data_IF_774313796029
#
_entry.id   IF_774313796029
#
_cell.length_a   1.000
_cell.length_b   1.000
_cell.length_c   1.000
_cell.angle_alpha   90.00
_cell.angle_beta   90.00
_cell.angle_gamma   90.00
#
_symmetry.space_group_name_H-M   'P 1'
#
loop_
_entity.id
_entity.type
_entity.pdbx_description
1 polymer ?
#
# COMPACT_ATOMS: atom_id res chain seq x y z
N UNK A 1 15.95 6.84 -6.80
CA UNK A 1 14.92 7.16 -7.18
C UNK A 1 13.58 6.53 -6.69
N UNK A 2 12.66 7.26 -5.85
CA UNK A 2 11.97 5.76 -4.99
C UNK A 2 11.01 5.43 -5.93
N UNK A 3 10.27 3.97 -5.74
CA UNK A 3 9.29 3.66 -6.93
C UNK A 3 8.11 3.62 -6.21
N UNK A 4 7.23 4.15 -6.98
CA UNK A 4 5.81 4.50 -6.63
C UNK A 4 4.91 3.56 -7.65
N UNK A 5 4.12 2.90 -6.62
CA UNK A 5 3.27 2.49 -7.57
C UNK A 5 1.52 2.25 -6.95
N UNK A 6 0.64 2.10 -8.00
CA UNK A 6 -0.44 2.43 -8.01
C UNK A 6 -1.25 1.52 -6.65
N UNK A 7 -2.25 2.24 -6.93
CA UNK A 7 -3.10 0.93 -5.40
C UNK A 7 -3.52 -0.86 -6.90
N UNK A 8 -3.95 -0.43 -7.96
CA UNK A 8 -4.03 -1.90 -8.79
C UNK A 8 -2.62 -2.94 -8.66
N UNK A 9 -1.50 -2.36 -9.00
CA UNK A 9 -0.16 -2.81 -8.56
C UNK A 9 -0.26 -3.62 -7.53
N UNK A 10 -0.15 -2.74 -5.83
CA UNK A 10 0.38 -3.33 -4.62
C UNK A 10 -1.28 -4.38 -4.97
N UNK A 11 -2.35 -3.75 -4.99
CA UNK A 11 -3.13 -4.86 -4.58
C UNK A 11 -3.00 -6.51 -5.64
N UNK A 12 -2.41 -6.32 -6.97
CA UNK A 12 -1.84 -6.96 -8.07
C UNK A 12 -1.09 -8.13 -6.71
N UNK A 13 -0.25 -7.15 -6.46
CA UNK A 13 1.33 -7.98 -5.14
C UNK A 13 0.89 -8.03 -4.37
N UNK A 14 -0.15 -8.26 -2.97
CA UNK A 14 -0.72 -8.51 -2.01
C UNK A 14 -1.87 -9.44 -2.19
N UNK A 15 -2.23 -9.60 -3.34
CA UNK A 15 -3.06 -10.62 -3.66
C UNK A 15 -4.36 -10.27 -2.95
N UNK A 16 -4.86 -8.96 -3.33
CA UNK A 16 -6.07 -8.29 -2.11
C UNK A 16 -6.62 -7.36 -3.50
N UNK A 17 -8.03 -7.18 -3.12
CA UNK A 17 -8.70 -6.53 -3.30
C UNK A 17 -8.63 -5.43 -3.36
N UNK A 18 -8.63 -4.24 -4.20
CA UNK A 18 -8.32 -2.64 -4.34
C UNK A 18 -9.35 -2.32 -3.30
N UNK A 19 -10.20 -2.25 -2.76
CA UNK A 19 -11.04 -1.97 -1.53
C UNK A 19 -10.71 -2.18 -0.53
N UNK A 20 -10.28 -3.31 0.08
CA UNK A 20 -9.25 -3.93 0.72
C UNK A 20 -8.21 -2.72 1.04
N UNK A 21 -7.26 -2.47 0.05
CA UNK A 21 -5.92 -1.54 -0.13
C UNK A 21 -6.59 -0.39 0.52
N UNK A 22 -7.72 -0.35 -0.41
CA UNK A 22 -8.39 1.33 0.19
C UNK A 22 -8.91 1.72 1.78
N UNK A 23 -9.05 0.42 1.94
CA UNK A 23 -9.35 0.43 3.67
C UNK A 23 -8.21 0.49 4.62
N UNK A 24 -6.89 -0.35 4.30
CA UNK A 24 -6.06 -0.33 4.70
C UNK A 24 -5.27 1.42 4.63
N UNK A 25 -5.43 1.67 3.28
CA UNK A 25 -5.23 3.79 3.40
C UNK A 25 -6.20 4.59 4.64
N UNK A 26 -7.43 4.18 4.55
CA UNK A 26 -8.39 4.95 5.50
C UNK A 26 -8.29 4.54 7.23
N UNK A 27 -7.72 3.55 7.31
CA UNK A 27 -7.84 3.43 8.91
C UNK A 27 -6.08 3.22 9.06
N UNK A 28 -5.65 4.32 8.13
CA UNK A 28 -3.96 4.70 8.52
C UNK A 28 -3.15 3.07 8.91
N UNK A 29 -3.46 2.05 8.50
CA UNK A 29 -2.12 0.64 8.66
C UNK A 29 -1.55 0.91 7.14
N UNK A 30 -1.80 1.48 6.05
CA UNK A 30 -0.87 1.89 5.04
C UNK A 30 -0.89 3.14 4.31
N UNK A 31 0.04 3.72 4.68
CA UNK A 31 0.91 5.01 4.40
C UNK A 31 0.82 5.43 2.72
N UNK A 32 0.03 6.14 2.35
CA UNK A 32 -0.06 6.33 0.81
C UNK A 32 -0.14 7.70 0.75
N UNK A 33 0.23 8.24 -0.80
CA UNK A 33 0.26 9.80 -0.96
C UNK A 33 -0.71 10.00 -2.27
N UNK A 34 -1.51 11.07 -1.84
CA UNK A 34 -2.96 11.54 -3.27
C UNK A 34 -2.37 12.44 -4.30
N UNK A 35 -2.17 11.91 -5.50
CA UNK A 35 -1.19 12.71 -6.27
C UNK A 35 -1.94 12.73 -7.45
N UNK A 36 -3.47 12.95 -7.52
CA UNK A 36 -4.50 12.71 -8.28
C UNK A 36 -4.85 11.06 -8.65
N UNK A 37 -3.90 10.24 -8.41
CA UNK A 37 -4.56 9.02 -8.32
C UNK A 37 -3.13 8.65 -7.07
N UNK A 38 -3.45 7.16 -6.08
CA UNK A 38 -3.27 7.52 -5.12
C UNK A 38 -1.78 6.19 -5.00
N UNK A 39 -1.00 6.63 -4.73
CA UNK A 39 0.27 6.35 -4.79
C UNK A 39 1.25 5.54 -3.42
N UNK A 40 1.75 4.66 -3.51
CA UNK A 40 2.42 4.32 -2.87
C UNK A 40 4.02 3.48 -2.78
N UNK A 41 4.70 4.30 -1.89
CA UNK A 41 6.04 4.14 -1.91
C UNK A 41 6.64 2.63 -1.86
N UNK A 42 7.95 1.95 -2.09
CA UNK A 42 7.55 1.10 -1.89
C UNK A 42 8.58 0.68 -0.55
N UNK A 43 9.06 1.77 0.19
CA UNK A 43 9.09 1.76 1.63
C UNK A 43 8.23 1.62 2.15
N UNK A 44 7.36 2.04 1.86
CA UNK A 44 5.95 2.25 2.81
C UNK A 44 5.07 0.98 2.78
N UNK A 45 5.50 0.15 1.51
CA UNK A 45 4.79 -1.27 1.25
C UNK A 45 5.72 -2.03 2.45
N UNK A 46 6.83 -1.81 2.30
CA UNK A 46 7.76 -2.79 2.88
C UNK A 46 7.43 -2.75 4.90
N UNK A 47 7.34 -1.57 4.79
CA UNK A 47 6.70 -1.00 6.22
C UNK A 47 5.62 -0.93 6.84
N UNK A 48 4.86 -1.63 6.04
CA UNK A 48 3.43 -2.06 6.44
C UNK A 48 3.16 -3.56 6.23
N UNK A 49 4.17 -4.52 5.46
CA UNK A 49 4.57 -6.16 5.79
C UNK A 49 5.24 -6.35 7.11
N UNK A 50 6.45 -5.52 7.52
CA UNK A 50 7.26 -5.69 8.50
C UNK A 50 6.03 -5.65 9.48
N UNK A 51 5.88 -4.84 9.97
CA UNK A 51 4.20 -4.60 10.95
C UNK A 51 3.43 -5.15 11.37
N UNK A 52 2.97 -5.99 10.05
CA UNK A 52 1.70 -7.01 10.21
C UNK A 52 2.65 -8.54 9.96
N UNK A 53 3.96 -9.22 9.84
CA UNK A 53 4.29 -10.02 10.18
C UNK A 53 4.32 -10.15 11.66
N UNK A 54 3.72 -11.33 12.05
CA UNK A 54 3.62 -11.88 13.47
C UNK A 54 4.70 -13.00 13.06
N UNK A 55 5.78 -12.68 13.63
CA UNK A 55 6.88 -13.73 14.32
C UNK A 55 6.64 -13.69 15.86
#
# INVERSE_FOLDING_TARGET
MEKLMTIGEVASYLRVSERTLFRYIKSKKLKAYHIGQWRISESQLKNFLKKTTYV
#
